data_IF_177466794408
#
_entry.id   IF_177466794408
#
_cell.length_a   1.000
_cell.length_b   1.000
_cell.length_c   1.000
_cell.angle_alpha   90.00
_cell.angle_beta   90.00
_cell.angle_gamma   90.00
#
_symmetry.space_group_name_H-M   'P 1'
#
loop_
_entity.id
_entity.type
_entity.pdbx_description
1 polymer ?
#
# COMPACT_ATOMS: atom_id res chain seq x y z
N UNK A 1 7.35 -21.56 -1.80
CA UNK A 1 6.09 -22.18 -0.69
C UNK A 1 5.42 -20.64 -0.23
N UNK A 2 4.64 -20.65 0.79
CA UNK A 2 3.53 -19.71 1.74
C UNK A 2 3.01 -18.74 0.56
N UNK A 3 2.01 -19.23 -0.29
CA UNK A 3 1.79 -18.53 -1.77
C UNK A 3 0.30 -17.61 -0.69
N UNK A 4 0.04 -18.19 0.18
CA UNK A 4 -1.65 -17.39 0.57
C UNK A 4 -0.89 -17.11 2.23
N UNK A 5 -0.87 -16.05 2.59
CA UNK A 5 -0.63 -15.76 4.20
C UNK A 5 -1.88 -14.90 5.20
N UNK A 6 -2.44 -15.46 5.85
CA UNK A 6 -3.43 -14.82 6.96
C UNK A 6 -2.67 -14.25 7.75
N UNK A 7 -3.40 -13.12 8.17
CA UNK A 7 -2.50 -11.51 8.64
C UNK A 7 -3.54 -10.98 9.41
N UNK A 8 -3.61 -10.71 10.90
CA UNK A 8 -4.43 -9.80 11.18
C UNK A 8 -5.67 -8.64 10.79
N UNK A 9 -4.92 -8.19 9.59
CA UNK A 9 -5.82 -7.05 8.95
C UNK A 9 -5.98 -7.77 7.18
N UNK A 10 -5.47 -8.72 6.55
CA UNK A 10 -5.47 -9.00 5.18
C UNK A 10 -5.15 -10.35 4.97
N UNK A 11 -5.21 -11.17 3.82
CA UNK A 11 -4.32 -11.77 2.95
C UNK A 11 -3.69 -11.01 1.90
N UNK A 12 -2.80 -11.75 2.03
CA UNK A 12 -1.21 -11.86 1.29
C UNK A 12 -1.15 -12.63 0.19
N UNK A 13 -1.88 -12.76 -1.10
CA UNK A 13 -1.50 -13.49 -1.77
C UNK A 13 -0.56 -13.11 -2.70
N UNK A 14 0.76 -14.60 -3.02
CA UNK A 14 2.02 -14.36 -3.52
C UNK A 14 2.57 -15.38 -4.33
N UNK A 15 2.43 -15.54 -5.36
CA UNK A 15 2.74 -16.30 -6.27
C UNK A 15 3.65 -17.16 -6.76
N UNK A 16 4.93 -16.47 -6.61
CA UNK A 16 5.94 -17.28 -6.63
C UNK A 16 6.04 -18.12 -5.13
N UNK A 17 5.43 -17.33 -3.93
CA UNK A 17 5.13 -17.98 -2.48
C UNK A 17 6.72 -16.78 -1.93
N UNK A 18 5.95 -16.38 -0.47
CA UNK A 18 6.49 -15.66 0.33
C UNK A 18 8.09 -16.26 0.77
N UNK A 19 8.48 -17.74 1.14
CA UNK A 19 9.47 -18.58 1.40
C UNK A 19 10.48 -18.57 0.13
N UNK A 20 10.38 -17.51 -0.59
CA UNK A 20 11.43 -16.90 -2.01
C UNK A 20 12.28 -16.40 -1.56
N UNK A 21 14.00 -16.43 -1.75
CA UNK A 21 14.94 -15.51 -1.44
C UNK A 21 14.97 -14.09 -2.37
N UNK A 22 15.66 -13.26 -1.84
CA UNK A 22 16.17 -11.80 -2.67
C UNK A 22 16.13 -12.56 -4.61
N UNK A 23 16.79 -13.04 -4.60
CA UNK A 23 17.08 -13.24 -6.43
C UNK A 23 16.04 -14.10 -7.10
N UNK A 24 15.17 -14.89 -6.34
CA UNK A 24 13.63 -15.37 -7.18
C UNK A 24 12.81 -14.27 -6.84
N UNK A 25 12.98 -13.02 -6.07
CA UNK A 25 12.08 -12.09 -6.08
C UNK A 25 12.56 -11.53 -7.15
N UNK A 26 13.17 -10.42 -7.40
CA UNK A 26 13.88 -10.21 -8.25
C UNK A 26 14.03 -10.89 -9.44
N UNK A 27 13.74 -12.01 -10.27
CA UNK A 27 13.32 -12.46 -11.06
C UNK A 27 11.91 -12.20 -11.18
N UNK A 28 11.10 -12.49 -10.39
CA UNK A 28 9.26 -12.82 -10.70
C UNK A 28 9.46 -11.27 -10.55
N UNK A 29 9.49 -10.44 -9.91
CA UNK A 29 9.14 -9.03 -10.49
C UNK A 29 9.45 -8.65 -12.34
N UNK A 30 10.72 -8.71 -12.35
CA UNK A 30 11.03 -9.02 -13.67
C UNK A 30 10.13 -9.85 -14.99
N UNK A 31 9.85 -11.11 -14.59
CA UNK A 31 8.74 -11.75 -15.36
C UNK A 31 7.46 -11.48 -15.08
N UNK A 32 7.09 -10.59 -13.96
CA UNK A 32 5.40 -10.29 -13.37
C UNK A 32 5.28 -8.84 -14.59
N UNK A 33 6.42 -8.45 -14.56
CA UNK A 33 6.34 -6.60 -15.31
C UNK A 33 6.16 -7.01 -17.05
N UNK A 34 6.63 -8.15 -17.35
CA UNK A 34 6.13 -8.71 -18.80
C UNK A 34 5.00 -9.35 -18.96
N UNK A 35 4.69 -10.29 -18.17
CA UNK A 35 3.44 -11.45 -18.12
C UNK A 35 2.45 -10.61 -17.44
N UNK A 36 2.26 -9.91 -16.39
CA UNK A 36 1.24 -8.98 -16.06
C UNK A 36 1.04 -10.06 -14.86
N UNK A 37 1.25 -11.10 -14.24
CA UNK A 37 1.09 -11.82 -13.65
C UNK A 37 -0.26 -12.13 -12.49
N UNK A 38 0.47 -10.31 -11.73
CA UNK A 38 -0.50 -9.67 -10.52
C UNK A 38 -1.83 -9.19 -10.96
N UNK A 39 -1.20 -8.95 -12.02
CA UNK A 39 -2.44 -7.90 -12.65
C UNK A 39 -3.97 -8.55 -13.32
N UNK A 40 -3.43 -9.66 -14.04
CA UNK A 40 -4.71 -10.83 -14.21
C UNK A 40 -5.13 -11.43 -13.11
N UNK A 41 -4.52 -11.61 -12.13
CA UNK A 41 -5.15 -12.41 -10.86
C UNK A 41 -5.72 -11.48 -10.09
N UNK A 42 -5.43 -9.88 -10.00
CA UNK A 42 -6.71 -8.98 -9.45
C UNK A 42 -7.72 -8.82 -10.20
N UNK A 43 -7.79 -8.83 -11.59
CA UNK A 43 -8.57 -8.47 -12.54
C UNK A 43 -9.40 -10.05 -12.42
N UNK A 44 -9.00 -11.11 -12.32
CA UNK A 44 -10.03 -12.09 -11.51
C UNK A 44 -10.45 -12.52 -10.68
N UNK A 45 -9.60 -11.99 -9.48
CA UNK A 45 -10.03 -11.82 -8.18
C UNK A 45 -11.59 -10.85 -8.14
N UNK A 46 -11.33 -9.63 -8.75
CA UNK A 46 -12.69 -8.70 -8.93
C UNK A 46 -13.43 -9.37 -9.59
N UNK A 47 -13.55 -9.94 -10.25
CA UNK A 47 -14.75 -10.61 -11.44
C UNK A 47 -15.22 -11.87 -10.59
N UNK A 48 -14.40 -12.67 -9.58
CA UNK A 48 -14.56 -13.88 -9.18
C UNK A 48 -15.72 -13.23 -7.67
N UNK A 49 -15.62 -12.10 -7.52
CA UNK A 49 -15.72 -11.83 -5.60
C UNK A 49 -16.52 -10.39 -5.88
N UNK A 50 -17.22 -9.43 -6.74
CA UNK A 50 -17.46 -8.68 -7.15
C UNK A 50 -18.14 -7.84 -5.59
N UNK A 51 -18.93 -8.92 -4.91
CA UNK A 51 -19.92 -8.36 -3.82
C UNK A 51 -19.59 -8.51 -2.66
N UNK A 52 -17.99 -9.21 -2.16
CA UNK A 52 -17.09 -9.02 -1.08
C UNK A 52 -16.62 -7.61 -0.31
N UNK A 53 -17.22 -6.75 -0.90
CA UNK A 53 -16.73 -5.45 -0.58
C UNK A 53 -15.14 -5.38 -0.21
N UNK A 54 -14.36 -6.21 -1.28
CA UNK A 54 -12.48 -6.64 -1.12
C UNK A 54 -12.29 -5.41 -2.24
N UNK A 55 -10.71 -5.02 -1.38
CA UNK A 55 -10.08 -4.51 -2.25
C UNK A 55 -8.86 -5.44 -2.48
N UNK A 56 -8.00 -5.33 -3.84
CA UNK A 56 -7.15 -6.19 -3.88
C UNK A 56 -5.95 -5.04 -4.33
N UNK A 57 -4.96 -5.04 -3.50
CA UNK A 57 -3.63 -4.27 -4.13
C UNK A 57 -2.60 -5.14 -4.47
N UNK A 58 -1.57 -4.40 -5.91
CA UNK A 58 -0.75 -5.23 -5.71
C UNK A 58 0.85 -4.75 -5.22
N UNK A 59 1.32 -5.26 -4.06
CA UNK A 59 2.63 -5.12 -3.19
C UNK A 59 3.68 -5.22 -3.26
N UNK A 60 4.50 -4.05 -3.36
CA UNK A 60 6.03 -5.05 -3.34
C UNK A 60 6.61 -4.93 -5.04
N UNK A 61 7.54 -6.15 -4.76
CA UNK A 61 7.98 -7.07 -6.03
C UNK A 61 7.21 -8.12 -6.18
N UNK A 62 6.21 -8.93 -4.95
CA UNK A 62 5.87 -10.28 -5.29
C UNK A 62 4.72 -10.27 -5.14
N UNK A 63 3.46 -9.90 -4.60
CA UNK A 63 2.75 -10.27 -3.63
C UNK A 63 1.41 -8.98 -4.18
N UNK A 64 -0.22 -9.56 -3.52
CA UNK A 64 -1.33 -9.24 -3.82
C UNK A 64 -1.73 -8.97 -2.13
N UNK A 65 -2.40 -7.73 -1.50
CA UNK A 65 -2.95 -7.78 -0.57
C UNK A 65 -4.40 -7.71 -0.70
N UNK A 66 -5.05 -8.26 0.03
CA UNK A 66 -6.27 -8.40 -0.14
C UNK A 66 -7.22 -8.29 1.39
N UNK A 67 -7.82 -7.36 0.95
CA UNK A 67 -8.01 -6.77 2.54
C UNK A 67 -9.53 -6.09 2.40
N UNK A 68 -10.69 -5.64 3.33
CA UNK A 68 -11.89 -5.05 3.12
C UNK A 68 -11.81 -3.48 2.83
N UNK A 69 -12.59 -2.98 2.26
CA UNK A 69 -12.95 -1.94 1.19
C UNK A 69 -12.63 -0.57 2.77
N UNK A 70 -12.04 0.18 2.70
CA UNK A 70 -11.63 1.33 3.54
C UNK A 70 -10.69 0.75 4.62
N UNK A 71 -9.70 -0.24 4.48
CA UNK A 71 -8.83 -0.71 5.16
C UNK A 71 -7.85 -0.79 4.83
N UNK A 72 -7.47 0.31 3.74
CA UNK A 72 -6.09 1.33 3.30
C UNK A 72 -5.62 1.81 4.52
N UNK A 73 -4.57 2.56 4.38
CA UNK A 73 -4.62 3.42 5.41
C UNK A 73 -5.13 4.74 5.97
N UNK A 74 -6.04 4.96 5.20
CA UNK A 74 -7.52 5.80 6.25
C UNK A 74 -7.69 5.25 7.17
N UNK A 75 -7.89 4.10 7.60
CA UNK A 75 -8.17 3.17 8.53
C UNK A 75 -7.38 3.52 9.67
N UNK A 76 -6.26 3.88 10.12
CA UNK A 76 -5.95 4.75 10.68
C UNK A 76 -6.41 6.00 11.64
N UNK A 77 -6.77 6.64 11.11
CA UNK A 77 -7.77 8.06 11.56
C UNK A 77 -8.43 7.97 12.15
N UNK A 78 -9.49 6.43 11.79
CA UNK A 78 -10.56 6.36 13.19
C UNK A 78 -9.78 6.32 14.87
N UNK A 79 -8.55 6.21 14.72
CA UNK A 79 -7.89 6.11 16.07
C UNK A 79 -7.46 7.33 16.50
N UNK A 80 -6.92 8.42 15.98
CA UNK A 80 -6.52 9.54 16.11
C UNK A 80 -8.16 10.59 16.93
N UNK A 81 -7.80 10.99 17.34
CA UNK A 81 -8.60 11.99 18.43
C UNK A 81 -8.49 13.03 17.28
N UNK A 82 -9.51 13.78 16.95
CA UNK A 82 -9.33 14.86 15.41
C UNK A 82 -9.72 16.27 16.81
N UNK A 83 -10.06 15.97 17.80
CA UNK A 83 -10.00 17.63 18.65
C UNK A 83 -8.55 17.65 19.03
N UNK A 84 -7.94 16.75 19.25
CA UNK A 84 -6.36 16.74 19.99
C UNK A 84 -5.55 17.41 19.17
N UNK A 85 -6.00 17.27 18.03
CA UNK A 85 -4.92 18.36 16.97
C UNK A 85 -5.17 19.06 15.97
N UNK A 86 -4.45 20.37 15.38
CA UNK A 86 -4.77 21.30 14.88
C UNK A 86 -4.79 20.80 13.10
N UNK A 87 -3.81 19.83 12.82
CA UNK A 87 -3.33 19.29 11.76
C UNK A 87 -2.79 17.84 11.64
N UNK A 88 -2.82 17.22 11.13
CA UNK A 88 -2.75 15.77 10.65
C UNK A 88 -1.68 15.99 9.45
N UNK A 89 -0.14 15.66 10.07
CA UNK A 89 1.02 15.60 8.68
C UNK A 89 1.39 14.16 8.13
N UNK A 90 1.04 13.55 6.87
CA UNK A 90 1.68 12.84 6.83
C UNK A 90 2.52 12.60 5.47
N UNK A 91 3.22 11.98 5.58
CA UNK A 91 4.91 11.80 4.37
C UNK A 91 4.60 10.58 3.96
N UNK A 92 4.34 10.59 2.86
CA UNK A 92 4.63 8.69 1.57
C UNK A 92 4.82 8.99 0.36
N UNK A 93 6.00 7.83 0.15
CA UNK A 93 6.42 7.77 -1.29
C UNK A 93 5.33 7.35 -2.29
N UNK A 94 4.93 6.90 -2.24
CA UNK A 94 3.72 5.85 -2.59
C UNK A 94 2.45 6.85 -3.00
N UNK A 95 2.20 8.04 -3.24
CA UNK A 95 1.23 9.17 -3.16
C UNK A 95 0.66 9.45 -4.66
N UNK A 96 0.93 8.49 -5.58
CA UNK A 96 0.11 8.67 -6.75
C UNK A 96 -0.86 7.53 -7.13
N UNK A 97 -2.13 7.91 -7.61
CA UNK A 97 -3.13 6.80 -7.67
C UNK A 97 -2.87 4.91 -7.92
N UNK A 98 -3.12 4.66 -7.14
CA UNK A 98 -3.02 3.33 -6.99
C UNK A 98 -1.78 2.97 -6.12
N UNK A 99 -0.87 3.79 -5.68
CA UNK A 99 -0.10 3.39 -4.86
C UNK A 99 -0.47 3.51 -3.08
N UNK A 100 -0.18 2.85 -2.44
CA UNK A 100 -0.24 2.50 -1.17
C UNK A 100 -0.36 3.56 -0.42
N UNK A 101 0.07 4.73 -0.51
CA UNK A 101 -0.29 5.69 0.24
C UNK A 101 -1.34 6.96 0.01
N UNK A 102 -1.97 7.09 -1.68
CA UNK A 102 -2.54 7.24 -2.12
C UNK A 102 -3.86 7.89 -1.35
N UNK A 103 -4.80 6.74 -0.77
CA UNK A 103 -6.09 7.50 -0.02
C UNK A 103 -5.55 8.14 1.24
N UNK A 104 -4.69 7.74 1.90
CA UNK A 104 -4.61 8.91 3.08
C UNK A 104 -3.66 9.85 2.83
N UNK A 105 -3.04 10.46 1.54
CA UNK A 105 -1.97 11.35 1.36
C UNK A 105 -3.29 12.08 0.81
N UNK A 106 -4.59 11.65 0.26
CA UNK A 106 -5.53 12.84 -0.47
C UNK A 106 -6.80 13.07 0.45
N UNK A 107 -6.66 12.08 1.43
CA UNK A 107 -7.78 12.57 2.43
C UNK A 107 -7.56 13.97 3.10
N UNK A 108 -9.05 14.66 3.00
CA UNK A 108 -9.36 15.95 3.34
C UNK A 108 -8.90 16.79 4.90
N UNK A 109 -9.06 15.70 5.48
CA UNK A 109 -8.50 15.77 7.42
C UNK A 109 -6.98 16.31 7.29
N UNK A 110 -5.80 15.46 6.17
CA UNK A 110 -4.75 15.58 6.23
C UNK A 110 -3.94 15.90 5.43
N UNK A 111 -2.72 16.66 5.66
CA UNK A 111 -1.55 17.93 5.01
C UNK A 111 -0.72 16.78 4.38
N UNK A 112 -0.97 16.12 2.82
CA UNK A 112 -0.13 15.45 2.84
C UNK A 112 1.00 15.78 1.78
N UNK A 113 2.25 15.26 2.46
CA UNK A 113 4.02 15.56 2.07
C UNK A 113 4.26 13.95 0.86
N UNK A 114 4.46 14.02 -0.56
CA UNK A 114 4.75 13.51 -1.17
C UNK A 114 6.94 13.50 -0.73
N UNK A 115 7.06 12.53 -0.79
CA UNK A 115 9.01 12.15 -0.62
C UNK A 115 9.32 10.76 -1.30
N UNK A 116 10.43 11.22 -1.87
CA UNK A 116 11.28 10.53 -2.74
C UNK A 116 12.31 9.92 -1.68
N UNK A 117 12.58 10.01 -0.63
CA UNK A 117 13.19 9.21 0.23
C UNK A 117 13.24 9.67 1.62
N UNK A 118 14.31 9.18 2.69
CA UNK A 118 14.44 9.66 3.79
C UNK A 118 15.08 11.10 4.26
N UNK A 119 16.06 11.62 3.30
CA UNK A 119 16.56 12.68 3.10
C UNK A 119 15.43 13.64 3.05
N UNK A 120 14.68 13.22 2.04
CA UNK A 120 13.49 14.35 1.54
C UNK A 120 12.87 14.61 2.35
N UNK A 121 11.84 13.26 3.29
CA UNK A 121 11.36 13.63 4.62
C UNK A 121 11.94 14.58 5.55
N UNK A 122 13.23 14.30 5.53
CA UNK A 122 13.72 15.51 6.76
C UNK A 122 14.08 16.61 6.41
N UNK A 123 14.25 16.93 5.22
CA UNK A 123 14.09 18.25 4.09
C UNK A 123 12.50 19.23 4.42
N UNK A 124 11.93 18.58 4.28
CA UNK A 124 10.65 19.03 4.20
C UNK A 124 10.01 19.46 6.28
N UNK A 125 10.65 18.27 6.74
CA UNK A 125 10.60 18.08 8.49
C UNK A 125 10.81 19.68 8.91
N UNK A 126 12.54 19.89 7.87
CA UNK A 126 13.65 21.07 8.85
C UNK A 126 11.76 22.50 8.09
N UNK A 127 11.54 22.55 7.04
CA UNK A 127 10.94 23.51 5.99
C UNK A 127 9.87 23.56 7.33
N UNK A 128 8.75 22.78 7.64
CA UNK A 128 7.33 22.86 8.16
C UNK A 128 8.01 23.33 9.78
N UNK A 129 8.86 23.31 10.78
CA UNK A 129 9.04 23.37 12.12
C UNK A 129 10.45 23.86 12.27
N UNK A 130 11.04 24.63 11.57
CA UNK A 130 12.15 25.00 12.11
C UNK A 130 12.81 26.08 10.83
N UNK A 131 11.98 26.45 9.88
CA UNK A 131 11.92 28.19 9.06
C UNK A 131 11.01 28.88 9.86
#
# INVERSE_FOLDING_TARGET
>A
GNFIEFRSGLINVCPVGRSCNQKERDEFDAYDRVHKVRENFVDAMKKKFPDLGLTFAIGGQISIDCFPIGWDKTFCLKHIDKDAYTNIHFFGDRTFPGGNDYELFIHKDVIGHSVTSPDDTIQQLEQIYFN
#
